data_IF_864989484406
#
_entry.id   IF_864989484406
#
_cell.length_a   1.000
_cell.length_b   1.000
_cell.length_c   1.000
_cell.angle_alpha   90.00
_cell.angle_beta   90.00
_cell.angle_gamma   90.00
#
_symmetry.space_group_name_H-M   'P 1'
#
loop_
_entity.id
_entity.type
_entity.pdbx_description
1 polymer ?
#
# COMPACT_ATOMS: atom_id res chain seq x y z
N UNK A 1 -2.38 -44.00 49.74
CA UNK A 1 -1.11 -43.19 48.72
C UNK A 1 -1.71 -42.78 47.60
N UNK A 2 -2.42 -41.83 46.76
CA UNK A 2 -2.71 -41.17 47.25
C UNK A 2 -2.88 -39.90 46.45
N UNK A 3 -4.42 -39.47 46.27
CA UNK A 3 -4.62 -37.94 45.10
C UNK A 3 -3.94 -38.36 43.36
N UNK A 4 -4.89 -37.92 42.72
CA UNK A 4 -5.59 -36.71 42.49
C UNK A 4 -7.03 -36.80 42.27
N UNK A 5 -8.02 -35.77 41.57
CA UNK A 5 -9.33 -35.59 42.10
C UNK A 5 -9.69 -34.83 40.55
N UNK A 6 -11.16 -35.37 40.70
CA UNK A 6 -12.38 -35.47 39.22
C UNK A 6 -12.97 -33.88 39.56
N UNK A 7 -13.44 -33.74 38.67
CA UNK A 7 -15.01 -32.38 38.55
C UNK A 7 -14.30 -31.61 37.61
N UNK A 8 -15.71 -31.45 36.45
CA UNK A 8 -15.67 -30.94 35.20
C UNK A 8 -15.83 -29.27 35.17
N UNK A 9 -15.84 -28.77 34.15
CA UNK A 9 -16.20 -27.41 33.57
C UNK A 9 -17.55 -27.48 33.60
N UNK A 10 -18.14 -26.96 34.54
CA UNK A 10 -19.56 -26.58 34.10
C UNK A 10 -20.26 -25.76 34.94
N UNK A 11 -19.89 -24.60 33.95
CA UNK A 11 -20.73 -22.83 34.92
C UNK A 11 -20.61 -21.91 33.65
N UNK A 12 -22.06 -22.05 33.01
CA UNK A 12 -22.46 -20.76 32.57
C UNK A 12 -23.91 -20.82 31.49
N UNK A 13 -24.44 -21.94 32.33
CA UNK A 13 -26.28 -21.41 32.10
C UNK A 13 -26.99 -21.26 33.03
N UNK A 14 -26.96 -20.11 33.28
CA UNK A 14 -27.87 -19.40 33.97
C UNK A 14 -28.07 -17.60 33.53
N UNK A 15 -28.74 -16.58 33.82
CA UNK A 15 -29.90 -16.89 34.46
C UNK A 15 -31.63 -16.75 33.49
N UNK A 16 -32.31 -17.48 33.50
CA UNK A 16 -34.06 -17.36 33.28
C UNK A 16 -34.67 -16.55 34.56
N UNK A 17 -35.62 -15.94 33.71
CA UNK A 17 -36.33 -14.57 34.66
C UNK A 17 -37.00 -15.06 35.74
N UNK A 18 -37.37 -14.50 36.82
CA UNK A 18 -38.42 -14.47 38.08
C UNK A 18 -39.75 -14.88 37.39
N UNK A 19 -40.40 -15.80 37.63
CA UNK A 19 -41.84 -16.28 37.86
C UNK A 19 -42.95 -15.12 38.66
N UNK A 20 -44.49 -15.03 37.90
CA UNK A 20 -44.62 -14.04 39.04
C UNK A 20 -46.64 -14.54 38.03
N UNK A 21 -47.57 -15.26 38.66
CA UNK A 21 -48.53 -15.89 39.04
C UNK A 21 -49.45 -16.21 40.09
N UNK A 22 -50.64 -16.13 40.21
CA UNK A 22 -51.41 -16.31 39.33
C UNK A 22 -52.55 -15.02 39.64
N UNK A 23 -53.40 -15.11 38.29
CA UNK A 23 -54.90 -14.37 38.28
C UNK A 23 -55.58 -14.39 37.21
N UNK A 24 -56.78 -15.55 37.63
CA UNK A 24 -58.20 -15.18 36.39
C UNK A 24 -58.37 -14.56 36.48
N UNK A 25 -59.26 -14.01 35.58
CA UNK A 25 -60.05 -14.64 34.28
C UNK A 25 -60.12 -13.88 33.39
N UNK A 26 -60.54 -13.84 31.86
CA UNK A 26 -61.12 -14.83 31.19
C UNK A 26 -60.96 -14.99 29.65
N UNK A 27 -60.98 -15.72 28.75
CA UNK A 27 -60.40 -16.21 27.40
C UNK A 27 -61.30 -15.13 26.73
N UNK A 28 -61.27 -15.27 25.10
CA UNK A 28 -61.28 -15.13 23.90
C UNK A 28 -60.73 -15.55 23.18
N UNK A 29 -60.85 -15.84 21.67
CA UNK A 29 -60.00 -16.73 20.43
C UNK A 29 -59.86 -16.12 19.55
N UNK A 30 -58.26 -15.93 18.62
CA UNK A 30 -58.30 -16.06 17.74
C UNK A 30 -56.88 -16.72 16.95
N UNK A 31 -56.56 -17.03 16.12
CA UNK A 31 -55.68 -17.80 15.72
C UNK A 31 -54.21 -17.71 14.71
N UNK A 32 -53.84 -17.51 15.29
CA UNK A 32 -52.67 -16.74 13.82
C UNK A 32 -51.22 -17.70 14.57
N UNK A 33 -50.40 -18.45 13.82
CA UNK A 33 -49.24 -18.74 14.13
C UNK A 33 -47.89 -17.68 14.31
N UNK A 34 -47.10 -18.12 15.14
CA UNK A 34 -46.04 -16.69 15.20
C UNK A 34 -45.19 -17.49 14.37
N UNK A 35 -45.11 -17.03 12.75
CA UNK A 35 -43.58 -17.25 12.01
C UNK A 35 -42.86 -16.19 12.71
N UNK A 36 -41.66 -17.82 13.06
CA UNK A 36 -40.32 -17.37 14.06
C UNK A 36 -39.51 -16.16 14.28
N UNK A 37 -39.34 -15.74 14.72
CA UNK A 37 -38.22 -14.45 15.07
C UNK A 37 -36.52 -15.12 14.29
N UNK A 38 -36.97 -14.49 13.03
CA UNK A 38 -35.69 -14.78 12.41
C UNK A 38 -34.63 -13.66 13.67
N UNK A 39 -33.56 -14.22 14.09
CA UNK A 39 -32.61 -13.66 14.77
C UNK A 39 -31.52 -12.46 13.78
N UNK A 40 -32.35 -11.10 14.20
CA UNK A 40 -31.92 -10.24 13.59
C UNK A 40 -30.44 -10.10 14.58
N UNK A 41 -29.52 -10.36 14.10
CA UNK A 41 -28.21 -10.31 14.42
C UNK A 41 -27.84 -8.81 14.33
N UNK A 42 -27.77 -8.53 15.45
CA UNK A 42 -27.70 -7.05 16.01
C UNK A 42 -26.37 -6.32 15.89
N UNK A 43 -26.16 -6.04 14.80
CA UNK A 43 -24.98 -4.89 14.77
C UNK A 43 -24.35 -4.71 16.07
N UNK A 44 -22.95 -4.61 16.41
CA UNK A 44 -22.30 -4.46 17.69
C UNK A 44 -22.51 -2.67 17.55
N UNK A 45 -22.17 -2.67 18.63
CA UNK A 45 -22.40 -1.06 18.97
C UNK A 45 -21.10 -0.26 18.50
N UNK A 46 -20.84 0.87 18.18
CA UNK A 46 -19.36 1.41 17.84
C UNK A 46 -18.22 1.42 18.88
N UNK A 47 -18.52 0.97 19.97
CA UNK A 47 -17.71 0.73 21.26
C UNK A 47 -17.19 -0.90 20.61
N UNK A 48 -17.95 -1.50 21.21
CA UNK A 48 -17.96 -3.30 21.08
C UNK A 48 -17.35 -3.74 19.08
N UNK A 49 -17.28 -2.46 18.32
CA UNK A 49 -16.49 -2.79 17.36
C UNK A 49 -15.39 -2.11 17.10
N UNK A 50 -14.85 -1.36 18.12
CA UNK A 50 -13.80 -0.43 17.95
C UNK A 50 -12.93 -1.29 18.61
N UNK A 51 -13.23 -1.85 19.90
CA UNK A 51 -12.53 -2.98 21.00
C UNK A 51 -12.29 -4.11 20.68
N UNK A 52 -12.68 -4.44 19.60
CA UNK A 52 -12.33 -5.59 18.31
C UNK A 52 -11.09 -5.40 17.43
N UNK A 53 -10.73 -4.16 17.28
CA UNK A 53 -9.93 -3.83 16.52
C UNK A 53 -8.69 -4.22 16.79
N UNK A 54 -7.60 -4.60 16.12
CA UNK A 54 -5.87 -4.55 15.98
C UNK A 54 -5.04 -4.45 15.13
N UNK A 55 -4.18 -3.65 15.82
CA UNK A 55 -2.97 -3.45 14.27
C UNK A 55 -2.52 -4.51 13.58
N UNK A 56 -2.94 -5.66 13.94
CA UNK A 56 -2.24 -6.60 12.97
C UNK A 56 -3.33 -7.36 11.99
N UNK A 57 -4.40 -8.39 12.69
CA UNK A 57 -5.47 -8.79 12.01
C UNK A 57 -6.67 -7.89 10.94
N UNK A 58 -6.95 -6.89 12.43
CA UNK A 58 -8.89 -6.07 12.35
C UNK A 58 -8.01 -4.51 11.79
N UNK A 59 -6.89 -4.20 11.35
CA UNK A 59 -6.62 -2.97 10.91
C UNK A 59 -7.49 -2.66 9.84
N UNK A 60 -8.22 -1.68 9.71
CA UNK A 60 -9.30 -1.47 8.97
C UNK A 60 -9.29 0.42 8.88
N UNK A 61 -8.61 1.42 8.05
CA UNK A 61 -8.10 3.06 8.25
C UNK A 61 -9.76 3.17 8.08
N UNK A 62 -10.39 3.17 6.99
CA UNK A 62 -11.86 3.45 6.70
C UNK A 62 -13.24 3.26 7.79
N UNK A 63 -13.18 1.77 8.89
CA UNK A 63 -13.55 1.73 9.19
C UNK A 63 -13.62 2.45 10.53
N UNK A 64 -11.88 2.75 11.15
CA UNK A 64 -11.61 3.63 11.88
C UNK A 64 -11.85 4.90 12.06
N UNK A 65 -11.74 5.37 10.68
CA UNK A 65 -12.18 7.04 10.23
C UNK A 65 -13.95 7.05 10.44
N UNK A 66 -14.41 5.87 10.15
CA UNK A 66 -15.94 6.29 10.24
C UNK A 66 -16.38 6.23 11.71
N UNK A 67 -16.00 5.96 12.80
CA UNK A 67 -16.20 5.82 14.59
C UNK A 67 -16.06 7.22 14.47
N UNK A 68 -17.69 7.50 15.00
CA UNK A 68 -17.39 9.02 15.72
C UNK A 68 -16.78 8.91 17.44
N UNK A 69 -15.26 8.36 17.21
CA UNK A 69 -14.71 8.31 18.40
C UNK A 69 -14.83 9.60 19.72
N UNK A 70 -15.82 10.45 19.92
CA UNK A 70 -16.37 10.92 21.17
C UNK A 70 -17.39 10.18 21.62
N UNK A 71 -18.41 9.50 20.90
CA UNK A 71 -19.19 8.77 21.56
C UNK A 71 -18.79 7.59 22.04
N UNK A 72 -17.83 7.02 21.70
CA UNK A 72 -17.31 5.95 22.56
C UNK A 72 -16.62 6.01 24.27
N UNK A 73 -16.43 7.60 24.17
CA UNK A 73 -16.29 7.96 25.11
C UNK A 73 -17.62 8.02 26.34
N UNK A 74 -18.73 8.64 25.68
CA UNK A 74 -20.04 8.54 26.06
C UNK A 74 -20.87 7.59 26.23
N UNK A 75 -20.19 6.73 25.72
CA UNK A 75 -20.73 5.03 26.04
C UNK A 75 -20.48 4.48 26.87
N UNK A 76 -18.88 4.33 27.27
CA UNK A 76 -18.19 3.59 27.90
C UNK A 76 -18.13 4.77 29.34
N UNK A 77 -18.94 5.68 29.57
CA UNK A 77 -18.78 6.75 30.52
C UNK A 77 -19.54 6.49 31.83
N UNK A 78 -18.57 6.07 33.11
CA UNK A 78 -18.97 5.66 34.34
C UNK A 78 -17.79 4.37 34.24
N UNK A 79 -17.83 3.26 33.46
CA UNK A 79 -17.11 2.46 33.84
C UNK A 79 -15.43 2.30 33.37
N UNK A 80 -14.60 2.72 34.28
CA UNK A 80 -13.14 2.64 34.36
C UNK A 80 -12.43 1.49 33.84
N UNK A 81 -12.83 0.43 33.66
CA UNK A 81 -12.45 -0.96 32.86
C UNK A 81 -12.46 -0.45 31.40
N UNK A 82 -14.01 -0.18 30.83
CA UNK A 82 -13.73 0.19 29.39
C UNK A 82 -13.05 1.31 29.22
N UNK A 83 -13.45 2.29 29.73
CA UNK A 83 -11.96 3.53 29.52
C UNK A 83 -11.32 3.32 29.02
N UNK A 84 -10.38 2.27 30.04
CA UNK A 84 -8.89 2.32 30.16
C UNK A 84 -8.77 0.99 28.94
N UNK A 85 -9.94 0.19 28.20
CA UNK A 85 -9.78 -0.76 26.74
C UNK A 85 -9.96 0.09 25.72
N UNK A 86 -10.85 1.30 25.89
CA UNK A 86 -10.98 2.45 24.74
C UNK A 86 -9.51 3.12 24.46
N UNK A 87 -8.86 3.32 25.56
CA UNK A 87 -7.77 4.27 25.64
C UNK A 87 -6.69 3.54 24.86
N UNK A 88 -6.59 1.51 25.59
CA UNK A 88 -5.09 1.08 24.70
C UNK A 88 -5.49 0.26 23.36
N UNK A 89 -6.73 0.53 23.25
CA UNK A 89 -7.31 0.51 21.25
C UNK A 89 -6.95 1.50 20.93
N UNK A 90 -7.04 3.00 20.58
CA UNK A 90 -6.30 3.57 20.75
C UNK A 90 -4.73 4.35 20.23
N UNK A 91 -4.31 3.55 21.53
CA UNK A 91 -2.42 3.77 21.41
C UNK A 91 -1.96 2.54 21.06
N UNK A 92 -2.73 1.65 20.67
CA UNK A 92 -2.34 0.23 20.05
C UNK A 92 -2.11 0.84 18.47
N UNK A 93 -3.44 1.23 17.66
CA UNK A 93 -3.79 1.79 16.43
C UNK A 93 -2.95 2.80 16.48
N UNK A 94 -2.79 4.11 17.13
CA UNK A 94 -2.43 5.41 16.65
C UNK A 94 -1.01 5.39 15.74
N UNK A 95 0.32 4.25 16.48
CA UNK A 95 1.39 4.29 15.24
C UNK A 95 0.87 3.74 13.99
N UNK A 96 0.00 2.17 13.89
CA UNK A 96 -0.02 2.29 12.68
C UNK A 96 -0.59 2.99 11.84
N UNK A 97 -1.87 3.53 12.06
CA UNK A 97 -2.85 4.77 11.31
C UNK A 97 -1.78 6.26 11.05
N UNK A 98 -0.76 6.26 11.90
CA UNK A 98 0.95 7.16 11.55
C UNK A 98 1.57 6.51 10.35
N UNK A 99 2.22 5.53 10.52
CA UNK A 99 3.06 4.82 9.20
C UNK A 99 1.79 5.39 8.16
N UNK A 100 0.59 4.38 7.67
CA UNK A 100 0.10 4.43 6.66
C UNK A 100 -0.44 5.84 6.48
N UNK A 101 -0.52 6.93 7.31
CA UNK A 101 -1.40 8.60 6.91
C UNK A 101 -0.24 9.33 6.59
N UNK A 102 1.19 8.89 6.88
CA UNK A 102 2.52 9.78 6.66
C UNK A 102 3.85 8.86 6.16
N UNK A 103 3.77 7.83 5.58
CA UNK A 103 4.21 7.27 4.81
C UNK A 103 3.95 7.49 3.45
N UNK A 104 4.81 8.33 2.38
CA UNK A 104 4.48 8.56 1.29
C UNK A 104 4.21 7.30 0.43
N UNK A 105 5.16 6.17 0.15
CA UNK A 105 4.60 5.09 -0.22
C UNK A 105 3.24 4.70 0.32
N UNK A 106 3.22 4.32 1.61
CA UNK A 106 1.73 3.69 1.88
C UNK A 106 0.50 4.60 1.60
N UNK A 107 0.60 5.95 2.03
CA UNK A 107 -0.34 7.18 1.00
C UNK A 107 -0.57 6.63 -0.50
N UNK A 108 0.90 6.77 -1.42
CA UNK A 108 0.29 6.36 -2.42
C UNK A 108 -0.21 4.66 -3.05
N UNK A 109 -0.16 3.80 -2.19
CA UNK A 109 -1.03 2.57 -1.98
C UNK A 109 -2.21 3.53 -1.47
N UNK A 110 -3.10 3.24 -0.99
CA UNK A 110 -4.12 3.84 -0.07
C UNK A 110 -5.01 4.42 -1.20
N UNK A 111 -4.15 5.66 -1.64
CA UNK A 111 -4.76 6.65 -2.62
C UNK A 111 -4.98 5.99 -3.84
N UNK A 112 -4.10 5.00 -4.37
CA UNK A 112 -4.29 4.13 -5.85
C UNK A 112 -5.73 2.79 -5.34
N UNK A 113 -5.77 2.61 -3.95
CA UNK A 113 -6.76 1.30 -3.67
C UNK A 113 -7.86 2.18 -3.77
N UNK A 114 -7.73 3.25 -3.28
CA UNK A 114 -9.33 4.62 -3.45
C UNK A 114 -9.67 4.52 -4.76
N UNK A 115 -8.60 5.18 -5.30
CA UNK A 115 -8.57 5.24 -6.94
C UNK A 115 -9.24 4.34 -7.50
N UNK A 116 -8.92 3.05 -7.51
CA UNK A 116 -9.72 1.57 -7.70
C UNK A 116 -11.15 1.65 -7.17
N UNK A 117 -11.19 1.84 -5.77
CA UNK A 117 -12.49 1.59 -5.38
C UNK A 117 -13.68 2.45 -6.09
N UNK A 118 -12.94 3.52 -6.05
CA UNK A 118 -13.50 5.02 -7.22
C UNK A 118 -14.11 4.76 -8.61
N UNK A 119 -13.16 4.24 -9.36
CA UNK A 119 -13.30 3.69 -10.94
C UNK A 119 -14.65 2.45 -10.81
N UNK A 120 -14.18 1.43 -10.13
CA UNK A 120 -15.43 0.42 -10.18
C UNK A 120 -16.45 0.79 -9.29
N UNK A 121 -16.82 1.44 -8.52
CA UNK A 121 -18.15 1.25 -7.51
C UNK A 121 -18.55 2.90 -7.27
N UNK A 122 -18.19 4.04 -7.99
CA UNK A 122 -18.48 4.85 -8.11
C UNK A 122 -20.24 5.03 -9.40
N UNK A 123 -19.50 4.41 -10.52
CA UNK A 123 -21.18 4.42 -11.62
C UNK A 123 -21.80 3.85 -11.04
N UNK A 124 -22.15 3.08 -9.83
CA UNK A 124 -23.09 2.12 -9.69
C UNK A 124 -23.38 2.10 -8.13
N UNK A 125 -22.98 3.15 -7.61
CA UNK A 125 -23.46 3.86 -6.39
C UNK A 125 -24.02 5.43 -6.36
N UNK A 126 -25.46 5.19 -6.29
CA UNK A 126 -26.18 6.85 -6.33
C UNK A 126 -26.06 7.46 -5.42
N UNK A 127 -25.14 7.08 -4.04
CA UNK A 127 -25.16 7.66 -2.89
C UNK A 127 -23.52 7.78 -2.53
N UNK A 128 -22.55 7.90 -3.52
CA UNK A 128 -21.69 8.02 -3.45
C UNK A 128 -20.72 9.40 -2.64
N UNK A 129 -21.61 10.44 -3.51
CA UNK A 129 -21.16 11.61 -2.93
C UNK A 129 -21.99 12.56 -1.39
N UNK A 130 -22.60 11.55 -1.24
CA UNK A 130 -23.46 11.44 0.09
C UNK A 130 -22.37 10.88 1.09
N UNK A 131 -22.18 9.43 0.66
CA UNK A 131 -21.21 8.52 1.81
C UNK A 131 -19.69 8.73 2.16
N UNK A 132 -19.42 8.95 0.65
CA UNK A 132 -17.97 8.33 0.84
C UNK A 132 -17.26 10.03 1.16
N UNK A 133 -17.84 11.18 1.21
CA UNK A 133 -17.22 12.28 1.66
C UNK A 133 -17.00 12.10 3.42
N UNK A 134 -17.98 11.23 3.72
CA UNK A 134 -18.03 11.58 5.12
C UNK A 134 -16.98 9.77 6.07
N UNK A 135 -16.92 9.34 4.77
CA UNK A 135 -16.46 8.16 5.24
C UNK A 135 -14.78 8.51 5.10
N UNK A 136 -14.44 9.04 3.94
CA UNK A 136 -13.19 9.23 3.57
C UNK A 136 -12.29 10.97 3.82
N UNK A 137 -13.51 11.93 4.53
CA UNK A 137 -12.92 13.02 5.15
C UNK A 137 -12.21 12.89 6.20
N UNK A 138 -10.97 13.45 6.14
CA UNK A 138 -9.78 13.19 7.72
C UNK A 138 -8.83 12.23 7.57
N UNK A 139 -9.31 11.10 6.35
CA UNK A 139 -7.93 9.95 7.26
C UNK A 139 -6.05 10.66 6.66
N UNK A 140 -5.92 11.75 5.93
CA UNK A 140 -4.91 12.22 5.56
C UNK A 140 -4.39 13.45 6.38
N UNK A 141 -5.29 14.33 6.27
CA UNK A 141 -5.52 16.08 6.53
C UNK A 141 -6.36 16.17 6.66
N UNK A 142 -6.86 17.57 7.66
CA UNK A 142 -8.26 17.87 7.73
C UNK A 142 -8.97 18.01 6.67
N UNK A 143 -9.90 17.99 6.42
CA UNK A 143 -11.16 17.95 5.03
C UNK A 143 -12.67 18.43 5.75
N UNK A 144 -13.05 19.21 4.51
CA UNK A 144 -14.71 19.68 4.71
C UNK A 144 -15.35 18.81 4.37
N UNK A 145 -16.42 18.18 4.75
CA UNK A 145 -17.50 16.88 4.29
C UNK A 145 -18.64 18.23 4.28
N UNK A 146 -19.74 17.19 3.59
CA UNK A 146 -21.29 17.67 3.50
C UNK A 146 -21.49 18.35 5.09
N UNK A 147 -22.16 19.01 4.80
CA UNK A 147 -23.05 19.77 6.40
C UNK A 147 -21.98 20.62 6.55
N UNK A 148 -20.79 20.95 6.08
CA UNK A 148 -19.65 22.23 6.84
C UNK A 148 -18.72 21.44 7.82
N UNK A 149 -19.35 20.40 8.71
CA UNK A 149 -18.51 19.86 9.49
C UNK A 149 -16.78 19.81 9.17
N UNK A 150 -16.14 19.86 9.93
CA UNK A 150 -14.50 20.17 9.90
C UNK A 150 -14.28 18.39 10.61
N UNK A 151 -13.62 17.27 9.51
CA UNK A 151 -13.26 16.34 9.75
C UNK A 151 -11.94 16.47 10.04
N UNK A 152 -11.32 16.33 11.60
CA UNK A 152 -9.44 16.75 11.85
C UNK A 152 -9.24 15.13 11.25
N UNK A 153 -7.57 15.39 11.13
CA UNK A 153 -6.90 14.45 10.90
C UNK A 153 -6.82 12.67 11.44
N UNK A 154 -6.77 11.25 11.18
CA UNK A 154 -7.70 10.27 11.96
C UNK A 154 -6.55 10.32 12.91
N UNK A 155 -5.25 10.69 12.98
CA UNK A 155 -4.22 10.57 14.21
C UNK A 155 -4.33 11.82 15.04
N UNK A 156 -5.08 12.61 14.17
CA UNK A 156 -5.28 13.55 15.72
C UNK A 156 -6.16 13.20 16.69
N UNK A 157 -7.58 13.04 15.68
CA UNK A 157 -9.08 12.35 16.58
C UNK A 157 -8.87 11.16 17.45
N UNK A 158 -8.09 10.17 17.09
CA UNK A 158 -7.08 9.25 18.02
C UNK A 158 -6.71 9.71 19.01
N UNK A 159 -5.60 10.49 19.21
CA UNK A 159 -4.88 11.53 19.98
C UNK A 159 -5.71 12.45 20.96
N UNK A 160 -6.96 12.70 20.78
CA UNK A 160 -8.04 13.51 21.07
C UNK A 160 -8.83 12.30 21.94
N UNK A 161 -9.16 11.15 21.82
CA UNK A 161 -9.48 10.47 22.22
C UNK A 161 -8.78 9.89 23.53
N UNK A 162 -7.95 9.97 23.32
CA UNK A 162 -6.23 9.01 24.39
C UNK A 162 -6.99 9.97 25.68
N UNK A 163 -6.58 11.33 25.31
CA UNK A 163 -6.72 12.51 26.44
C UNK A 163 -7.99 12.37 27.18
N UNK A 164 -9.23 12.12 26.05
CA UNK A 164 -10.53 12.01 26.83
C UNK A 164 -10.68 10.86 27.95
N UNK A 165 -10.13 9.73 27.52
CA UNK A 165 -10.74 8.82 28.19
C UNK A 165 -9.63 8.76 29.52
N UNK A 166 -8.43 9.74 29.48
CA UNK A 166 -7.85 10.34 30.14
C UNK A 166 -8.40 10.82 31.69
N UNK A 167 -9.03 11.92 31.19
CA UNK A 167 -9.84 12.71 31.37
C UNK A 167 -10.91 12.00 32.24
N UNK A 168 -11.66 11.84 31.36
CA UNK A 168 -13.32 10.84 32.12
C UNK A 168 -12.85 9.81 32.87
N UNK A 169 -11.59 8.88 33.07
CA UNK A 169 -11.10 7.91 34.24
C UNK A 169 -11.01 8.85 35.46
N UNK A 170 -10.11 9.67 34.93
CA UNK A 170 -9.45 10.94 36.27
C UNK A 170 -7.64 10.27 36.14
N UNK A 171 -6.96 11.52 35.98
CA UNK A 171 -5.81 11.09 35.65
C UNK A 171 -5.06 9.99 36.61
N UNK A 172 -5.12 10.47 37.88
CA UNK A 172 -5.36 9.80 39.29
C UNK A 172 -5.12 8.37 39.31
N UNK A 173 -6.58 7.70 38.60
CA UNK A 173 -7.10 6.56 38.96
C UNK A 173 -5.70 5.92 37.34
N UNK A 174 -5.48 6.63 36.39
CA UNK A 174 -4.58 6.57 35.37
C UNK A 174 -3.43 5.91 35.69
N UNK A 175 -2.54 6.95 36.27
CA UNK A 175 -1.10 6.33 36.84
C UNK A 175 -1.23 5.40 37.44
N UNK A 176 -2.24 5.22 39.01
CA UNK A 176 -2.07 4.07 39.60
C UNK A 176 -2.76 2.74 38.72
N UNK A 177 -2.94 2.36 37.46
CA UNK A 177 -2.92 1.27 37.04
C UNK A 177 -1.63 1.16 35.86
N UNK A 178 -0.75 1.55 36.50
CA UNK A 178 0.55 0.43 35.53
C UNK A 178 1.01 1.33 34.75
N UNK A 179 0.07 2.91 33.85
CA UNK A 179 0.60 3.54 32.83
C UNK A 179 1.20 4.63 33.05
N UNK A 180 2.67 4.62 33.68
CA UNK A 180 3.46 5.12 34.14
C UNK A 180 4.62 4.70 32.67
N UNK A 181 4.19 4.02 32.09
CA UNK A 181 5.38 3.56 31.17
C UNK A 181 5.24 4.68 29.65
N UNK A 182 4.11 5.57 29.85
CA UNK A 182 3.63 6.44 28.69
C UNK A 182 4.43 7.97 28.70
N UNK A 183 4.52 8.16 30.22
CA UNK A 183 5.24 9.78 30.36
C UNK A 183 6.50 9.47 30.98
N UNK A 184 7.38 8.20 31.03
CA UNK A 184 8.89 8.24 31.36
C UNK A 184 9.71 8.09 29.61
N UNK A 185 9.12 8.82 28.80
CA UNK A 185 9.85 8.66 27.55
C UNK A 185 9.63 10.25 27.14
N UNK A 186 10.14 11.02 27.10
CA UNK A 186 9.87 12.49 27.23
C UNK A 186 9.74 12.82 25.73
N UNK A 187 11.04 12.04 24.59
CA UNK A 187 11.35 11.84 23.07
C UNK A 187 10.04 10.92 22.27
N UNK A 188 9.10 10.34 23.13
CA UNK A 188 8.01 10.24 22.13
C UNK A 188 7.11 11.58 21.94
N UNK A 189 6.88 11.95 23.34
CA UNK A 189 5.98 13.47 22.85
C UNK A 189 6.83 14.49 22.18
N UNK A 190 7.97 14.58 22.41
CA UNK A 190 9.00 15.55 21.70
C UNK A 190 8.90 15.31 19.84
N UNK A 191 9.37 13.74 19.78
CA UNK A 191 8.91 13.47 18.23
C UNK A 191 7.35 14.07 18.02
N UNK A 192 6.21 12.96 18.85
CA UNK A 192 5.06 13.89 18.23
C UNK A 192 4.83 15.52 18.18
N UNK A 193 5.55 16.41 19.06
CA UNK A 193 5.97 17.55 18.44
C UNK A 193 6.99 18.35 17.55
N UNK A 194 7.88 17.22 17.37
CA UNK A 194 9.03 17.42 16.65
C UNK A 194 8.38 16.98 15.21
N UNK A 195 7.54 15.85 14.77
CA UNK A 195 7.03 16.15 13.69
C UNK A 195 5.45 16.23 13.30
N UNK A 196 4.96 16.78 14.39
CA UNK A 196 4.00 18.06 13.84
C UNK A 196 4.14 19.36 13.49
N UNK A 197 5.40 19.52 13.96
CA UNK A 197 6.58 20.32 13.33
C UNK A 197 7.71 20.02 12.39
N UNK A 198 7.49 18.87 12.04
CA UNK A 198 8.40 18.45 11.07
C UNK A 198 8.81 18.78 9.69
N UNK A 199 9.60 19.49 9.29
CA UNK A 199 9.28 20.14 8.13
C UNK A 199 8.29 20.32 7.33
N UNK A 200 8.86 21.02 6.17
CA UNK A 200 7.09 21.30 5.31
C UNK A 200 6.22 20.14 4.80
N UNK A 201 6.95 19.46 3.94
CA UNK A 201 7.20 18.00 3.03
C UNK A 201 6.17 16.92 3.55
N UNK A 202 6.46 16.70 4.77
CA UNK A 202 5.30 15.47 4.89
C UNK A 202 3.38 16.16 5.41
N UNK A 203 3.64 17.43 5.94
CA UNK A 203 2.15 17.87 5.84
C UNK A 203 2.34 18.46 4.67
N UNK A 204 2.48 18.27 3.38
CA UNK A 204 1.90 19.05 2.01
C UNK A 204 1.50 17.67 1.32
N UNK A 205 2.35 16.62 1.84
CA UNK A 205 2.14 15.47 1.48
C UNK A 205 0.59 14.50 1.63
N UNK A 206 0.43 15.33 3.05
CA UNK A 206 -1.14 14.87 3.47
C UNK A 206 -1.91 15.83 2.96
N UNK A 207 -1.83 16.82 3.20
CA UNK A 207 -2.93 17.77 2.13
C UNK A 207 -3.28 17.61 0.44
N UNK A 208 -2.12 17.37 0.26
CA UNK A 208 -2.41 16.87 -1.42
C UNK A 208 -3.01 15.32 -1.46
N UNK A 209 -2.89 14.57 -0.49
CA UNK A 209 -3.43 13.19 -0.61
C UNK A 209 -5.22 13.39 0.09
N UNK A 210 -5.35 13.80 1.19
CA UNK A 210 -6.37 15.11 1.30
C UNK A 210 -7.15 15.41 0.33
N UNK A 211 -6.02 16.55 -0.28
CA UNK A 211 -6.89 17.22 -1.31
C UNK A 211 -7.78 16.22 -2.40
N UNK A 212 -6.89 15.46 -2.93
CA UNK A 212 -7.40 14.49 -3.96
C UNK A 212 -8.31 13.22 -3.91
N UNK A 213 -8.10 12.84 -2.37
CA UNK A 213 -9.27 11.83 -1.56
C UNK A 213 -11.10 12.46 -1.60
N UNK A 214 -10.64 13.97 -1.03
CA UNK A 214 -11.95 14.77 -0.83
C UNK A 214 -12.19 14.68 -2.37
N UNK A 215 -11.67 15.65 -3.79
CA UNK A 215 -12.10 15.23 -5.06
C UNK A 215 -12.69 13.85 -5.89
N UNK A 216 -12.49 12.88 -5.33
CA UNK A 216 -13.03 11.27 -5.30
C UNK A 216 -13.59 11.03 -4.71
N UNK A 217 -13.97 11.69 -3.31
CA UNK A 217 -15.02 11.10 -2.38
C UNK A 217 -16.55 12.23 -2.95
N UNK A 218 -16.16 13.30 -3.52
CA UNK A 218 -17.03 14.63 -3.97
C UNK A 218 -18.03 14.14 -5.38
N UNK A 219 -16.96 13.83 -5.94
CA UNK A 219 -18.03 13.05 -7.58
C UNK A 219 -17.81 11.67 -7.88
N UNK A 220 -19.00 10.97 -7.79
CA UNK A 220 -19.08 9.99 -8.64
C UNK A 220 -18.42 10.09 -10.45
N UNK A 221 -18.27 8.51 -10.46
CA UNK A 221 -17.48 8.50 -12.47
C UNK A 221 -18.57 8.49 -13.09
N UNK A 222 -19.17 9.58 -14.32
CA UNK A 222 -19.73 9.90 -15.55
C UNK A 222 -19.00 9.30 -16.20
N UNK A 223 -18.53 7.30 -16.55
CA UNK A 223 -18.38 7.11 -17.20
C UNK A 223 -17.03 7.56 -17.89
N UNK A 224 -16.75 7.85 -18.94
CA UNK A 224 -15.60 7.96 -19.87
C UNK A 224 -14.97 9.08 -19.71
N UNK A 225 -15.49 10.38 -18.92
CA UNK A 225 -14.99 12.05 -18.79
C UNK A 225 -14.22 12.13 -17.96
N UNK A 226 -13.18 13.12 -18.10
CA UNK A 226 -12.24 13.42 -16.86
C UNK A 226 -12.51 14.27 -15.95
N UNK A 227 -12.53 14.34 -14.72
CA UNK A 227 -12.76 14.19 -13.13
C UNK A 227 -12.04 15.48 -12.91
N UNK A 228 -12.16 16.87 -12.84
CA UNK A 228 -11.75 18.07 -12.11
C UNK A 228 -11.45 18.03 -11.28
N UNK A 229 -9.59 18.22 -10.59
CA UNK A 229 -9.81 17.94 -9.15
C UNK A 229 -9.37 19.32 -8.60
N UNK A 230 -10.90 19.84 -8.22
CA UNK A 230 -11.09 21.25 -7.36
C UNK A 230 -10.26 21.11 -6.49
N UNK A 231 -10.34 20.15 -5.28
CA UNK A 231 -9.28 20.50 -4.16
C UNK A 231 -7.89 20.67 -4.26
N UNK A 232 -7.53 20.10 -5.25
CA UNK A 232 -6.04 20.32 -5.47
C UNK A 232 -5.79 20.81 -5.90
N UNK A 233 -6.56 21.78 -6.88
CA UNK A 233 -6.43 23.03 -7.50
C UNK A 233 -6.59 24.28 -6.70
N UNK A 234 -7.22 23.89 -5.54
CA UNK A 234 -7.41 24.89 -4.57
C UNK A 234 -6.25 24.81 -3.82
N UNK A 235 -5.73 23.53 -3.53
CA UNK A 235 -4.30 23.39 -2.83
C UNK A 235 -3.73 23.98 -3.74
N UNK A 236 -2.90 24.03 -5.01
CA UNK A 236 -1.97 24.68 -5.36
C UNK A 236 -2.25 26.32 -5.78
N UNK A 237 -3.26 26.53 -5.62
CA UNK A 237 -3.51 28.15 -5.85
C UNK A 237 -3.19 28.73 -4.29
N UNK A 238 -3.19 27.89 -3.44
CA UNK A 238 -2.76 28.73 -1.93
C UNK A 238 -1.37 27.94 -1.53
N UNK A 239 -0.86 26.79 -1.94
CA UNK A 239 0.38 26.75 -1.41
C UNK A 239 1.67 27.03 -2.70
N UNK A 240 1.08 26.89 -3.65
CA UNK A 240 1.99 26.89 -5.18
C UNK A 240 2.15 25.72 -5.82
N UNK A 241 1.61 25.61 -6.90
CA UNK A 241 1.86 24.90 -7.80
C UNK A 241 3.30 23.89 -7.86
N UNK A 242 3.83 24.74 -7.85
CA UNK A 242 5.46 23.98 -8.20
C UNK A 242 5.71 22.86 -6.75
N UNK A 243 5.43 23.42 -5.95
CA UNK A 243 5.32 22.52 -4.51
C UNK A 243 4.30 21.38 -3.97
N UNK A 244 3.17 21.84 -5.08
CA UNK A 244 2.12 20.13 -4.96
C UNK A 244 2.47 19.62 -6.63
N UNK A 245 2.90 20.29 -7.22
CA UNK A 245 3.29 18.77 -8.45
C UNK A 245 4.74 17.98 -8.11
N UNK A 246 5.56 18.64 -7.16
CA UNK A 246 7.02 18.13 -6.29
C UNK A 246 6.65 17.31 -5.81
N UNK A 247 4.93 17.36 -4.85
CA UNK A 247 4.67 15.99 -3.94
C UNK A 247 3.50 15.16 -4.83
N UNK A 248 3.47 15.86 -6.13
CA UNK A 248 2.66 14.57 -6.50
C UNK A 248 3.15 13.61 -7.53
N UNK A 249 4.94 14.15 -8.14
CA UNK A 249 5.37 13.42 -8.36
C UNK A 249 6.17 12.11 -7.24
N UNK A 250 6.30 12.73 -6.21
CA UNK A 250 6.56 11.72 -4.91
C UNK A 250 5.40 10.68 -4.60
N UNK A 251 4.75 11.09 -4.79
CA UNK A 251 2.98 10.12 -4.62
C UNK A 251 2.83 9.21 -5.91
N UNK A 252 2.71 9.45 -7.02
CA UNK A 252 2.66 9.18 -8.85
C UNK A 252 4.05 8.91 -9.19
N UNK A 253 4.36 8.23 -10.56
CA UNK A 253 4.32 7.83 -11.66
C UNK A 253 5.10 9.12 -12.50
N UNK A 254 5.64 9.82 -12.58
CA UNK A 254 5.43 10.52 -13.77
C UNK A 254 6.08 9.77 -15.67
N UNK A 255 5.14 9.25 -16.13
CA UNK A 255 5.23 8.81 -17.44
C UNK A 255 5.79 9.47 -18.54
N UNK A 256 5.14 11.27 -18.23
CA UNK A 256 5.49 12.22 -19.90
C UNK A 256 5.40 13.62 -18.77
N UNK A 257 6.14 14.47 -19.23
CA UNK A 257 5.93 16.06 -18.61
C UNK A 257 4.46 16.32 -18.53
N UNK A 258 3.90 16.47 -16.99
CA UNK A 258 2.51 16.93 -16.88
C UNK A 258 1.53 15.69 -16.77
N UNK A 259 2.04 14.08 -16.59
CA UNK A 259 1.43 13.53 -16.59
C UNK A 259 1.49 12.51 -15.86
N UNK A 260 0.98 12.53 -14.52
CA UNK A 260 1.51 11.25 -13.52
C UNK A 260 0.54 10.46 -13.33
N UNK A 261 0.80 8.91 -13.59
CA UNK A 261 0.01 7.80 -13.66
C UNK A 261 -0.30 6.79 -12.42
N UNK A 262 -1.80 6.98 -11.77
CA UNK A 262 -2.12 6.91 -10.66
C UNK A 262 -2.77 5.38 -10.56
N UNK A 263 -3.47 4.36 -11.41
CA UNK A 263 -3.97 3.13 -12.10
C UNK A 263 -3.19 2.58 -13.72
N UNK A 264 -2.55 1.77 -13.73
CA UNK A 264 -2.34 1.18 -14.59
C UNK A 264 -3.00 0.13 -14.92
N UNK A 265 -3.06 -0.07 -16.65
CA UNK A 265 -4.02 -1.41 -16.52
C UNK A 265 -3.18 -2.53 -16.46
N UNK A 266 -2.26 -3.21 -16.37
CA UNK A 266 -1.66 -3.73 -16.65
C UNK A 266 -1.34 -4.93 -15.04
N UNK A 267 -1.40 -4.31 -14.04
CA UNK A 267 -1.61 -4.74 -12.67
C UNK A 267 -3.64 -5.22 -12.63
N UNK A 268 -4.14 -4.27 -13.76
CA UNK A 268 -5.52 -4.43 -13.69
C UNK A 268 -6.58 -4.31 -15.10
N UNK A 269 -6.70 -5.50 -15.34
CA UNK A 269 -7.03 -6.16 -16.34
C UNK A 269 -8.21 -5.37 -16.44
N UNK A 270 -8.67 -5.27 -17.73
CA UNK A 270 -10.29 -4.84 -18.63
C UNK A 270 -10.53 -3.15 -17.84
N UNK A 271 -9.49 -2.46 -17.47
CA UNK A 271 -9.99 -0.64 -16.96
C UNK A 271 -8.77 0.31 -17.71
N UNK A 272 -9.32 1.14 -18.22
CA UNK A 272 -8.66 2.23 -18.56
C UNK A 272 -7.38 2.82 -17.58
N UNK A 273 -6.30 3.16 -18.09
CA UNK A 273 -5.76 3.81 -17.84
C UNK A 273 -6.00 5.40 -16.80
N UNK A 274 -5.80 5.33 -15.85
CA UNK A 274 -6.33 6.63 -15.04
C UNK A 274 -4.64 7.41 -14.56
N UNK A 275 -4.12 8.45 -15.03
CA UNK A 275 -3.76 9.69 -15.26
C UNK A 275 -3.79 11.04 -14.43
N UNK A 276 -3.07 11.48 -13.76
CA UNK A 276 -3.35 12.98 -13.10
C UNK A 276 -2.82 13.46 -14.30
N UNK A 277 -3.54 14.41 -14.83
CA UNK A 277 -3.25 15.54 -16.07
C UNK A 277 -3.03 16.69 -15.52
N UNK A 278 -1.53 17.42 -14.93
CA UNK A 278 -1.45 18.65 -14.54
C UNK A 278 -1.65 19.49 -16.10
N UNK A 279 -2.45 20.24 -15.61
CA UNK A 279 -2.62 21.54 -16.73
C UNK A 279 -1.97 22.75 -16.64
N UNK A 280 -0.52 23.39 -17.52
CA UNK A 280 -0.05 24.67 -17.27
C UNK A 280 -0.96 25.58 -16.70
N UNK A 281 -0.26 26.32 -15.85
CA UNK A 281 -0.96 27.52 -15.80
C UNK A 281 -1.09 28.75 -17.02
N UNK A 282 -1.73 29.72 -17.16
CA UNK A 282 -1.78 30.44 -18.85
C UNK A 282 -1.37 31.46 -18.63
N UNK A 283 -0.77 31.85 -17.87
CA UNK A 283 -0.08 33.17 -17.34
C UNK A 283 0.40 33.06 -16.15
N UNK A 284 1.51 34.15 -15.86
CA UNK A 284 2.20 33.68 -14.57
C UNK A 284 1.89 34.24 -13.69
N UNK A 285 0.68 34.15 -12.93
CA UNK A 285 -0.48 34.45 -12.10
C UNK A 285 -1.38 33.46 -11.95
N UNK A 286 -1.96 32.77 -12.56
CA UNK A 286 -2.49 31.70 -12.81
C UNK A 286 -1.34 30.50 -11.64
N UNK A 287 -2.68 29.45 -11.30
CA UNK A 287 -2.23 28.26 -10.35
C UNK A 287 -2.26 26.98 -11.91
N UNK A 288 -1.56 26.32 -12.21
CA UNK A 288 -1.71 24.99 -12.50
C UNK A 288 -3.06 24.22 -12.11
N UNK A 289 -3.90 23.82 -12.96
CA UNK A 289 -4.87 22.63 -12.72
C UNK A 289 -4.75 21.64 -12.34
N UNK A 290 -5.30 20.47 -12.61
CA UNK A 290 -5.17 18.90 -12.13
C UNK A 290 -6.43 18.35 -12.78
N UNK A 291 -6.29 17.51 -13.44
CA UNK A 291 -7.64 16.57 -14.21
C UNK A 291 -7.36 15.44 -14.01
N UNK A 292 -7.95 14.68 -13.30
CA UNK A 292 -7.70 12.96 -13.70
C UNK A 292 -8.69 12.25 -14.45
N UNK A 293 -7.42 12.12 -15.57
CA UNK A 293 -8.24 11.65 -16.89
C UNK A 293 -7.97 10.09 -17.12
N UNK A 294 -8.88 9.90 -17.90
CA UNK A 294 -8.90 8.39 -18.83
C UNK A 294 -7.84 8.16 -19.51
N UNK A 295 -6.97 7.76 -19.76
CA UNK A 295 -5.78 7.19 -20.95
C UNK A 295 -6.95 6.26 -21.53
N UNK A 296 -6.57 6.24 -23.14
CA UNK A 296 -6.78 5.22 -23.61
C UNK A 296 -5.71 3.69 -22.96
N UNK A 297 -6.19 2.08 -23.04
CA UNK A 297 -5.22 1.64 -22.65
C UNK A 297 -4.30 1.80 -24.24
N UNK A 298 -2.80 1.90 -24.04
CA UNK A 298 -2.39 1.92 -24.72
C UNK A 298 -1.86 0.98 -25.50
N UNK A 299 -2.55 0.88 -26.84
CA UNK A 299 -2.18 -0.26 -28.06
C UNK A 299 -0.08 0.70 -28.04
N UNK A 300 0.71 -0.35 -28.53
CA UNK A 300 1.70 0.03 -28.53
C UNK A 300 1.57 0.73 -29.84
N UNK A 301 1.92 2.12 -30.35
CA UNK A 301 2.31 2.99 -31.29
C UNK A 301 3.75 3.33 -31.69
N UNK A 302 4.04 2.96 -33.28
CA UNK A 302 5.22 3.91 -33.49
C UNK A 302 4.65 5.27 -33.60
N UNK A 303 6.08 5.67 -32.89
CA UNK A 303 5.92 7.63 -32.99
C UNK A 303 6.74 7.37 -34.57
N UNK A 304 5.44 8.20 -35.57
CA UNK A 304 5.76 8.33 -36.90
C UNK A 304 6.37 9.16 -36.97
N UNK A 305 7.91 9.48 -37.56
CA UNK A 305 9.02 10.67 -37.13
C UNK A 305 8.14 11.79 -37.78
N UNK A 306 8.89 12.82 -36.95
CA UNK A 306 8.82 14.45 -37.63
C UNK A 306 10.62 14.56 -37.71
N UNK A 307 11.43 15.00 -39.04
CA UNK A 307 13.27 14.89 -38.69
C UNK A 307 13.30 16.38 -38.31
N UNK A 308 14.55 15.96 -37.60
CA UNK A 308 15.56 17.53 -37.85
C UNK A 308 16.61 16.60 -38.00
N UNK A 309 17.52 17.82 -38.51
CA UNK A 309 18.84 16.97 -39.13
C UNK A 309 19.93 16.97 -38.01
N UNK A 310 21.03 15.74 -37.98
CA UNK A 310 22.10 15.34 -37.49
C UNK A 310 22.78 16.37 -37.17
N UNK A 311 23.19 15.32 -35.31
CA UNK A 311 24.42 15.28 -35.27
C UNK A 311 24.45 13.98 -34.17
N UNK A 312 25.47 13.37 -33.87
CA UNK A 312 25.78 12.32 -33.30
C UNK A 312 25.68 12.16 -31.58
N UNK A 313 24.96 11.69 -31.11
CA UNK A 313 26.23 10.89 -29.81
C UNK A 313 24.68 10.25 -28.93
N UNK A 314 24.74 9.00 -29.12
CA UNK A 314 24.05 8.23 -28.07
C UNK A 314 24.07 8.49 -26.67
N UNK A 315 22.63 9.31 -26.57
CA UNK A 315 22.20 9.72 -25.03
C UNK A 315 20.91 9.16 -24.55
N UNK A 316 20.74 8.10 -25.21
CA UNK A 316 19.44 7.00 -24.95
C UNK A 316 19.67 6.16 -23.68
N UNK A 317 18.65 5.89 -22.98
CA UNK A 317 19.01 4.79 -22.33
C UNK A 317 18.96 3.53 -22.81
N UNK A 318 19.84 2.54 -22.36
CA UNK A 318 19.96 1.19 -22.60
C UNK A 318 19.08 0.35 -22.82
N UNK A 319 17.98 1.05 -21.78
CA UNK A 319 16.74 -0.28 -21.82
C UNK A 319 15.89 0.09 -23.05
N UNK A 320 16.17 1.82 -23.33
CA UNK A 320 15.32 2.07 -24.59
C UNK A 320 15.40 1.77 -25.77
N UNK A 321 16.72 1.13 -26.11
CA UNK A 321 17.25 0.69 -27.09
C UNK A 321 16.50 -0.63 -27.59
N UNK A 322 16.07 -0.70 -28.79
CA UNK A 322 15.47 -2.34 -29.23
C UNK A 322 16.23 -2.85 -29.63
N UNK A 323 17.24 -2.81 -30.47
CA UNK A 323 18.28 -4.02 -30.66
C UNK A 323 19.98 -3.75 -29.94
N UNK A 324 19.72 -3.22 -28.50
CA UNK A 324 21.03 -3.89 -27.51
C UNK A 324 21.42 -5.12 -27.20
N UNK A 325 22.79 -5.06 -28.51
CA UNK A 325 23.72 -6.64 -28.30
C UNK A 325 24.17 -6.85 -27.05
N UNK A 326 24.37 -8.23 -26.93
CA UNK A 326 25.48 -8.71 -25.90
C UNK A 326 26.95 -7.59 -25.78
N UNK A 327 27.00 -7.41 -26.90
CA UNK A 327 28.27 -6.24 -27.24
C UNK A 327 28.49 -5.51 -26.77
N UNK A 328 27.03 -4.18 -27.06
CA UNK A 328 26.84 -3.11 -26.43
C UNK A 328 26.54 -3.21 -25.18
N UNK A 329 25.68 -4.45 -24.31
CA UNK A 329 26.09 -4.33 -23.11
C UNK A 329 26.98 -4.66 -22.26
N UNK A 330 27.94 -5.61 -22.88
CA UNK A 330 29.70 -5.31 -22.32
C UNK A 330 30.16 -4.05 -22.30
N UNK A 331 29.79 -3.31 -23.34
CA UNK A 331 30.61 -2.04 -23.22
C UNK A 331 29.95 -0.92 -22.51
N UNK A 332 28.97 -0.55 -22.71
CA UNK A 332 27.81 -0.15 -21.67
C UNK A 332 28.44 -0.22 -19.58
N UNK A 333 28.10 -1.88 -19.76
CA UNK A 333 28.82 -2.19 -18.41
C UNK A 333 30.39 -1.62 -18.00
N UNK A 334 31.63 -1.84 -18.93
CA UNK A 334 33.00 -1.74 -18.93
C UNK A 334 32.36 -0.26 -18.75
N UNK A 335 31.96 0.71 -19.56
CA UNK A 335 32.20 2.27 -19.55
C UNK A 335 31.56 2.68 -18.02
N UNK A 336 30.84 2.21 -17.64
CA UNK A 336 29.91 2.84 -16.32
C UNK A 336 31.08 2.53 -15.13
N UNK A 337 31.26 0.81 -15.09
CA UNK A 337 32.76 0.59 -14.12
C UNK A 337 33.90 1.51 -14.30
N UNK A 338 34.28 1.74 -15.56
CA UNK A 338 35.73 2.90 -15.60
C UNK A 338 34.86 4.17 -15.01
N UNK A 339 34.07 4.46 -15.16
CA UNK A 339 33.46 6.22 -15.00
C UNK A 339 32.26 5.65 -13.36
N UNK A 340 32.90 5.34 -12.79
CA UNK A 340 32.01 4.66 -11.52
C UNK A 340 30.92 5.41 -11.76
N UNK A 341 29.78 5.32 -13.02
CA UNK A 341 28.60 5.91 -12.87
C UNK A 341 27.56 5.11 -12.85
N UNK A 342 26.11 5.68 -12.08
CA UNK A 342 24.82 4.78 -11.82
C UNK A 342 24.34 4.26 -12.95
N UNK A 343 24.08 2.91 -13.38
CA UNK A 343 22.92 2.67 -14.25
C UNK A 343 21.75 2.87 -13.89
N UNK A 344 20.73 3.13 -15.01
CA UNK A 344 19.53 3.04 -14.53
C UNK A 344 18.69 2.19 -13.92
N UNK A 345 17.61 1.71 -13.27
CA UNK A 345 16.71 0.54 -12.81
C UNK A 345 16.02 0.40 -14.27
N UNK A 346 16.37 -1.11 -14.27
CA UNK A 346 14.89 -1.37 -15.42
C UNK A 346 13.81 -1.00 -15.67
N UNK A 347 13.18 -0.48 -15.98
CA UNK A 347 11.56 -0.25 -16.72
C UNK A 347 10.81 -1.18 -15.47
N UNK A 348 9.79 -0.45 -14.71
CA UNK A 348 9.08 -0.79 -13.61
C UNK A 348 8.39 -1.78 -14.67
N UNK A 349 8.33 -2.22 -15.87
CA UNK A 349 7.30 -1.93 -16.75
C UNK A 349 7.30 -3.93 -17.22
N UNK A 350 7.04 -4.60 -16.61
CA UNK A 350 7.67 -6.23 -17.06
C UNK A 350 9.14 -6.12 -17.68
N UNK A 351 9.59 -6.09 -17.02
CA UNK A 351 11.02 -5.73 -17.34
C UNK A 351 11.63 -6.92 -18.11
N UNK A 352 12.04 -8.15 -17.62
CA UNK A 352 11.60 -9.52 -17.79
C UNK A 352 11.40 -9.75 -19.39
N UNK A 353 10.56 -9.50 -20.12
CA UNK A 353 10.17 -9.49 -21.06
C UNK A 353 10.77 -8.73 -22.45
N UNK A 354 11.48 -7.76 -21.91
CA UNK A 354 12.09 -6.40 -22.86
C UNK A 354 13.47 -7.28 -23.86
N UNK A 355 13.71 -7.56 -24.96
CA UNK A 355 14.69 -8.03 -25.89
C UNK A 355 15.77 -7.12 -24.90
N UNK A 356 15.90 -6.03 -24.33
CA UNK A 356 16.96 -5.44 -23.90
C UNK A 356 17.75 -6.23 -22.61
N UNK A 357 16.52 -6.19 -21.63
CA UNK A 357 16.81 -7.36 -20.49
C UNK A 357 17.23 -8.63 -21.21
N UNK A 358 16.58 -9.63 -21.81
CA UNK A 358 16.82 -10.75 -21.91
C UNK A 358 18.28 -10.52 -22.61
N UNK A 359 18.48 -10.03 -23.70
CA UNK A 359 19.99 -9.41 -23.59
C UNK A 359 21.23 -9.34 -23.07
N UNK A 360 20.51 -9.06 -21.54
CA UNK A 360 21.65 -8.75 -20.60
C UNK A 360 21.65 -10.18 -19.81
N UNK A 361 20.31 -10.79 -19.47
CA UNK A 361 20.46 -11.95 -18.82
C UNK A 361 21.25 -13.09 -19.87
N UNK A 362 20.80 -12.71 -20.94
CA UNK A 362 21.68 -14.12 -21.84
C UNK A 362 23.64 -13.75 -22.09
N UNK A 363 23.83 -13.12 -21.85
CA UNK A 363 25.20 -12.28 -21.57
C UNK A 363 25.60 -12.55 -20.60
N UNK A 364 25.13 -12.31 -19.05
CA UNK A 364 25.03 -12.71 -17.91
C UNK A 364 25.72 -14.40 -17.74
N UNK A 365 24.35 -15.41 -18.35
CA UNK A 365 24.38 -16.41 -18.47
C UNK A 365 25.78 -16.92 -18.99
N UNK A 366 26.60 -16.31 -20.52
CA UNK A 366 27.25 -16.93 -21.19
C UNK A 366 28.42 -16.15 -20.89
N UNK A 367 28.87 -15.06 -20.78
CA UNK A 367 30.31 -14.39 -20.26
C UNK A 367 30.36 -14.14 -18.44
N UNK A 368 30.94 -14.70 -18.09
CA UNK A 368 31.63 -14.55 -16.62
C UNK A 368 32.59 -13.40 -16.26
N UNK A 369 33.54 -12.50 -17.56
CA UNK A 369 33.49 -11.22 -17.08
C UNK A 369 32.41 -10.72 -17.21
N UNK A 370 31.69 -10.33 -18.01
CA UNK A 370 30.68 -9.44 -18.27
C UNK A 370 29.92 -9.91 -16.78
N UNK A 371 29.27 -11.09 -16.11
CA UNK A 371 28.90 -11.14 -14.51
C UNK A 371 29.39 -10.35 -13.56
N UNK A 372 30.96 -10.81 -13.07
CA UNK A 372 31.88 -9.69 -12.64
C UNK A 372 31.71 -8.31 -13.11
N UNK A 373 31.41 -7.95 -13.57
CA UNK A 373 31.54 -6.79 -13.90
C UNK A 373 29.65 -6.00 -13.87
N UNK A 374 28.99 -6.70 -13.93
CA UNK A 374 27.26 -6.64 -13.83
C UNK A 374 27.17 -6.18 -12.22
N UNK A 375 28.33 -7.06 -11.23
CA UNK A 375 27.76 -6.69 -10.26
C UNK A 375 28.59 -5.73 -9.40
N UNK A 376 29.74 -5.41 -9.92
CA UNK A 376 30.46 -3.78 -9.69
C UNK A 376 29.93 -2.54 -10.34
N UNK A 377 28.88 -2.84 -10.76
CA UNK A 377 28.70 -1.40 -11.62
C UNK A 377 27.56 -0.80 -10.60
N UNK A 378 27.87 0.34 -10.36
CA UNK A 378 26.62 1.22 -9.34
C UNK A 378 25.49 1.05 -10.40
N UNK A 379 24.24 1.64 -9.44
CA UNK A 379 23.00 1.03 -10.15
C UNK A 379 21.91 2.36 -8.94
N UNK A 380 20.92 3.15 -10.16
CA UNK A 380 19.89 4.04 -9.65
C UNK A 380 18.66 3.37 -8.79
N UNK A 381 18.32 1.49 -9.10
CA UNK A 381 17.94 0.57 -8.14
C UNK A 381 18.09 -0.87 -9.17
N UNK A 382 18.62 -1.85 -8.32
CA UNK A 382 18.97 -2.97 -8.62
C UNK A 382 18.06 -3.81 -9.06
N UNK A 383 17.81 -4.57 -9.95
CA UNK A 383 17.06 -5.92 -10.29
C UNK A 383 17.77 -6.85 -9.33
N UNK A 384 16.85 -7.16 -7.90
CA UNK A 384 17.20 -8.18 -7.16
C UNK A 384 17.35 -9.25 -7.78
N UNK A 385 16.59 -10.16 -8.39
CA UNK A 385 16.64 -11.58 -8.69
C UNK A 385 17.69 -11.83 -9.73
N UNK A 386 18.14 -10.56 -10.68
CA UNK A 386 18.76 -11.03 -11.69
C UNK A 386 20.61 -10.47 -10.98
N UNK A 387 20.54 -10.21 -9.88
CA UNK A 387 21.62 -10.04 -9.34
C UNK A 387 21.94 -11.33 -8.45
N UNK A 388 20.85 -11.84 -7.78
CA UNK A 388 20.91 -12.97 -7.06
C UNK A 388 21.55 -14.53 -7.95
N UNK A 389 20.82 -14.22 -9.05
CA UNK A 389 21.14 -14.86 -9.96
C UNK A 389 22.26 -14.41 -10.67
N UNK A 390 23.02 -13.59 -10.83
CA UNK A 390 24.91 -12.98 -11.06
C UNK A 390 25.52 -14.20 -10.01
N UNK A 391 25.32 -13.85 -8.94
CA UNK A 391 26.12 -14.04 -7.65
C UNK A 391 26.19 -15.97 -7.54
N UNK A 392 24.87 -16.22 -7.95
CA UNK A 392 24.62 -18.11 -7.59
C UNK A 392 25.64 -18.68 -8.96
N UNK A 393 25.43 -17.56 -10.08
CA UNK A 393 26.41 -18.52 -11.01
C UNK A 393 28.27 -17.45 -10.82
N UNK A 394 28.53 -17.33 -9.91
CA UNK A 394 29.73 -16.44 -9.56
C UNK A 394 30.16 -17.24 -8.24
N UNK A 395 29.69 -17.89 -7.32
CA UNK A 395 29.43 -18.17 -6.49
C UNK A 395 29.31 -20.00 -6.37
N UNK A 396 28.53 -20.16 -7.44
CA UNK A 396 28.29 -21.67 -7.36
C UNK A 396 27.23 -22.26 -5.96
N UNK A 397 27.08 -21.67 -5.02
CA UNK A 397 25.88 -21.86 -4.36
C UNK A 397 25.38 -20.07 -3.89
N UNK A 398 24.18 -20.14 -3.55
CA UNK A 398 23.63 -19.33 -2.62
C UNK A 398 22.22 -19.67 -1.77
N UNK A 399 22.58 -18.86 -0.57
CA UNK A 399 21.41 -18.83 0.17
C UNK A 399 21.04 -17.29 0.94
N UNK A 400 19.54 -17.30 0.43
CA UNK A 400 19.09 -15.63 0.82
C UNK A 400 18.74 -15.51 1.84
N UNK A 401 19.13 -14.00 1.98
CA UNK A 401 19.17 -13.36 3.61
C UNK A 401 17.82 -13.65 3.98
N UNK A 402 16.67 -13.15 3.20
CA UNK A 402 15.13 -13.19 3.39
C UNK A 402 14.67 -14.00 2.61
N UNK A 403 13.38 -14.35 3.11
CA UNK A 403 12.40 -15.23 2.19
C UNK A 403 11.97 -14.25 0.45
N UNK A 404 11.70 -13.26 0.81
CA UNK A 404 11.74 -12.35 -0.71
C UNK A 404 12.70 -12.57 -1.61
N UNK A 405 14.09 -12.51 -1.47
CA UNK A 405 15.07 -12.53 -2.20
C UNK A 405 15.15 -14.50 -2.48
N UNK A 406 14.90 -15.13 -1.94
CA UNK A 406 14.45 -16.70 -2.41
C UNK A 406 13.19 -16.37 -3.45
N UNK A 407 12.32 -15.92 -3.03
CA UNK A 407 10.91 -15.75 -4.21
C UNK A 407 11.20 -14.70 -5.68
N UNK A 408 12.37 -14.02 -5.60
CA UNK A 408 12.82 -13.15 -6.25
C UNK A 408 13.89 -13.94 -7.45
N UNK A 409 14.49 -14.82 -6.68
CA UNK A 409 15.64 -15.75 -7.51
C UNK A 409 14.72 -16.96 -8.14
N UNK A 410 13.65 -17.70 -7.43
CA UNK A 410 13.10 -18.33 -8.18
C UNK A 410 12.00 -17.78 -9.28
N UNK A 411 11.28 -16.63 -9.20
CA UNK A 411 10.90 -15.90 -10.29
C UNK A 411 11.69 -15.19 -11.40
N UNK A 412 13.42 -15.77 -11.36
CA UNK A 412 14.79 -15.15 -11.97
C UNK A 412 14.48 -16.58 -12.40
N UNK A 413 14.80 -17.81 -12.16
CA UNK A 413 14.74 -19.27 -12.36
C UNK A 413 14.08 -19.49 -13.55
N UNK A 414 12.71 -19.17 -13.52
CA UNK A 414 11.40 -19.59 -13.81
C UNK A 414 11.01 -18.74 -15.24
N UNK A 415 11.91 -18.01 -15.52
CA UNK A 415 11.70 -17.06 -16.81
C UNK A 415 11.54 -18.20 -17.80
N UNK A 416 10.67 -17.91 -18.51
CA UNK A 416 9.90 -18.53 -19.36
C UNK A 416 10.88 -18.72 -20.57
N UNK A 417 11.15 -18.28 -21.52
CA UNK A 417 11.25 -17.99 -22.52
C UNK A 417 12.75 -18.53 -22.69
N UNK A 418 12.71 -19.44 -24.18
CA UNK A 418 13.93 -19.79 -24.67
C UNK A 418 14.58 -20.99 -23.37
N UNK A 419 14.36 -22.02 -23.23
CA UNK A 419 14.30 -23.51 -22.21
C UNK A 419 12.96 -24.05 -23.04
N UNK A 420 14.13 -24.99 -24.03
CA UNK A 420 12.89 -26.05 -24.93
C UNK A 420 11.87 -26.34 -24.49
N UNK A 421 10.79 -26.50 -25.38
CA UNK A 421 9.11 -26.61 -25.47
C UNK A 421 8.86 -27.85 -25.02
N UNK A 422 9.84 -28.85 -24.10
CA UNK A 422 9.50 -29.93 -23.41
C UNK A 422 9.61 -29.53 -21.49
N UNK A 423 10.54 -28.33 -21.59
CA UNK A 423 10.57 -28.16 -20.09
C UNK A 423 9.50 -27.48 -19.23
N UNK A 424 9.03 -29.02 -18.29
CA UNK A 424 8.49 -28.48 -17.24
C UNK A 424 9.64 -28.55 -15.92
N UNK A 425 9.77 -27.46 -15.15
CA UNK A 425 10.79 -27.78 -14.33
C UNK A 425 10.18 -28.60 -13.47
N UNK A 426 10.82 -29.26 -12.71
CA UNK A 426 10.56 -30.23 -11.47
C UNK A 426 10.56 -29.23 -10.36
N UNK A 427 9.96 -29.25 -9.55
CA UNK A 427 9.73 -28.36 -7.99
C UNK A 427 11.21 -27.91 -7.27
N UNK A 428 11.87 -26.61 -7.41
CA UNK A 428 13.37 -27.26 -7.15
C UNK A 428 14.46 -27.28 -7.72
N UNK A 429 13.82 -27.66 -9.30
CA UNK A 429 15.22 -28.04 -10.37
C UNK A 429 14.81 -27.41 -11.43
N UNK A 430 15.45 -26.50 -12.37
CA UNK A 430 16.04 -25.37 -13.13
C UNK A 430 17.38 -25.85 -13.60
N UNK A 431 16.72 -25.65 -15.52
CA UNK A 431 17.75 -25.57 -16.34
C UNK A 431 18.37 -24.46 -17.23
N UNK A 432 18.72 -23.54 -17.06
CA UNK A 432 18.88 -21.66 -17.92
C UNK A 432 19.18 -22.09 -18.72
N UNK A 433 19.52 -23.10 -19.91
CA UNK A 433 20.70 -22.96 -21.00
C UNK A 433 22.20 -23.16 -20.90
N UNK A 434 23.15 -23.08 -22.09
CA UNK A 434 24.32 -22.69 -21.89
C UNK A 434 24.65 -23.71 -20.88
N UNK A 435 24.31 -25.02 -20.36
CA UNK A 435 24.98 -26.08 -19.57
C UNK A 435 25.04 -25.67 -18.30
N UNK A 436 24.18 -24.58 -17.91
CA UNK A 436 23.45 -24.21 -16.53
C UNK A 436 22.03 -25.27 -15.87
N UNK A 437 22.58 -25.82 -14.62
CA UNK A 437 21.24 -26.05 -13.86
C UNK A 437 21.65 -25.72 -12.57
N UNK A 438 19.93 -25.36 -12.46
CA UNK A 438 20.38 -25.35 -10.77
C UNK A 438 19.52 -26.08 -9.75
N UNK A 439 19.22 -26.34 -8.64
CA UNK A 439 18.87 -26.75 -7.87
C UNK A 439 18.63 -26.19 -5.89
N UNK A 440 17.60 -26.70 -5.84
CA UNK A 440 17.00 -25.11 -4.55
C UNK A 440 17.34 -27.27 -3.63
N UNK A 441 17.92 -27.06 -2.50
CA UNK A 441 18.00 -28.00 -1.60
C UNK A 441 17.47 -27.22 -0.24
N UNK A 442 16.31 -27.62 0.47
CA UNK A 442 15.56 -27.12 1.80
C UNK A 442 16.09 -28.31 2.92
N UNK A 443 16.31 -27.53 3.62
CA UNK A 443 17.00 -27.87 4.74
C UNK A 443 15.94 -28.38 5.81
N UNK A 444 15.82 -28.43 6.75
CA UNK A 444 14.98 -28.75 7.95
C UNK A 444 15.14 -27.28 8.68
N UNK A 445 14.07 -26.66 8.82
CA UNK A 445 14.14 -25.40 9.59
C UNK A 445 13.11 -24.21 7.99
N UNK A 446 12.94 -24.80 6.80
CA UNK A 446 12.55 -24.06 5.80
C UNK A 446 13.65 -23.43 4.81
N UNK A 447 14.97 -22.68 5.49
CA UNK A 447 15.81 -22.43 4.74
C UNK A 447 16.05 -23.15 3.15
N UNK A 448 15.48 -22.26 2.81
CA UNK A 448 15.86 -22.52 0.83
C UNK A 448 17.73 -22.15 0.67
N UNK A 449 18.44 -23.03 -0.07
CA UNK A 449 19.48 -22.75 -0.35
C UNK A 449 19.52 -23.57 -1.88
N UNK A 450 20.33 -22.73 -2.53
CA UNK A 450 20.26 -23.20 -4.26
C UNK A 450 22.09 -23.66 -4.79
N UNK A 451 22.39 -24.47 -5.58
CA UNK A 451 23.19 -24.48 -5.84
C UNK A 451 23.31 -24.78 -7.38
N UNK A 452 24.43 -24.05 -8.15
CA UNK A 452 24.28 -23.83 -9.59
C UNK A 452 25.67 -24.57 -9.98
N UNK A 453 25.48 -25.70 -11.44
CA UNK A 453 26.65 -26.18 -11.50
C UNK A 453 26.37 -25.76 -13.06
N UNK A 454 27.31 -25.72 -14.00
CA UNK A 454 27.70 -25.70 -15.06
C UNK A 454 28.31 -26.99 -15.85
N UNK A 455 27.22 -27.33 -16.86
CA UNK A 455 28.24 -28.61 -17.42
C UNK A 455 29.72 -28.17 -17.89
N UNK A 456 30.89 -29.15 -17.40
CA UNK A 456 32.57 -29.06 -18.15
C UNK A 456 31.91 -29.11 -19.45
N UNK A 457 32.37 -28.51 -20.27
CA UNK A 457 32.87 -28.34 -21.52
C UNK A 457 33.97 -28.23 -21.65
N UNK A 458 35.02 -28.90 -22.24
CA UNK A 458 36.50 -28.53 -22.34
C UNK A 458 36.50 -27.51 -23.32
#
# INVERSE_FOLDING_TARGET
>A
MGQLRSVPSAVLLALVSPTSEPGKKVADTSKAMPQGRASAVSKPSALAAFLLMTPEEKFDLEAINSIDLPALVVEARGDKRVLREVFRTAQALLPRVRAETEDPLLVSAILRKKTLDWYRRSPTDPNWAEYMPLRLGGIFYESRVPGGRLSRKLSVRLTLLINECVQASGTMAFLRAGVNGLFRGSAMVASMMQFALGSKRPRLTQQVAQAYLDDLAACGRSGGESLPLERLSDLGRRTGSQEVNMTLVELFPQDVAGILTVLDPRFHPGMSALAIRVVAPKTSDDAATYDLVQGPARSPKEHGGLESAATEAASGSPWERPEISKKDWLGVLKSLDKRKARLEAPPRDNPRDRESYLALRELMLTDSSARKAFLAVHWKGKPSGLVLLCQLLVEGSLVPEVDTDADYLEAELDHPDKAHADHRSKDGHWNLGHGWTVVRDVADGHARTYRASAKSGD
#
